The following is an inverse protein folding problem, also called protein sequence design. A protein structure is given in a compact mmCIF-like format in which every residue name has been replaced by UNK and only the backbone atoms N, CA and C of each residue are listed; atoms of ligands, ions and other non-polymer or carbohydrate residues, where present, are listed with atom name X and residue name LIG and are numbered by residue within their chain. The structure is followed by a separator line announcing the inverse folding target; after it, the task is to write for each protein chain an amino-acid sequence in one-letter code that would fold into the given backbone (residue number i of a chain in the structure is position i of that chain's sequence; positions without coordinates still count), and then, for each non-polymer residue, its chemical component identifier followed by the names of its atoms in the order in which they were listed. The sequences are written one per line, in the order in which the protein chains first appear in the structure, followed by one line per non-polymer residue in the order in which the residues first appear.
data_IF_904654795496
#
_entry.id   IF_904654795496
#
_cell.length_a   1.000
_cell.length_b   1.000
_cell.length_c   1.000
_cell.angle_alpha   90.00
_cell.angle_beta   90.00
_cell.angle_gamma   90.00
#
_symmetry.space_group_name_H-M   'P 1'
#
loop_
_entity.id
_entity.type
_entity.pdbx_description
1 polymer ?
#
# COMPACT_ATOMS: atom_id res chain seq x y z
N UNK A 1 -13.09 24.37 1.25
CA UNK A 1 -14.06 23.10 -0.07
C UNK A 1 -15.34 23.14 0.46
N UNK A 2 -16.90 23.02 -0.14
CA UNK A 2 -17.90 23.42 0.47
C UNK A 2 -18.52 21.69 0.32
N UNK A 3 -17.70 21.00 0.56
CA UNK A 3 -17.58 19.33 0.57
C UNK A 3 -18.51 18.96 1.82
N UNK A 4 -20.33 17.77 2.03
CA UNK A 4 -20.72 17.79 2.65
C UNK A 4 -20.65 16.31 3.42
N UNK A 5 -19.92 15.57 2.12
CA UNK A 5 -19.36 14.40 2.56
C UNK A 5 -17.78 14.22 2.55
N UNK A 6 -17.22 13.54 3.31
CA UNK A 6 -15.76 13.02 3.44
C UNK A 6 -15.33 11.77 3.56
N UNK A 7 -14.41 11.09 2.61
CA UNK A 7 -13.77 9.51 2.96
C UNK A 7 -12.37 10.01 3.61
N UNK A 8 -12.01 9.99 4.49
CA UNK A 8 -10.61 9.62 5.02
C UNK A 8 -9.95 8.41 4.91
N UNK A 9 -8.94 8.24 4.18
CA UNK A 9 -7.94 6.94 3.81
C UNK A 9 -6.49 7.36 4.69
N UNK A 10 -6.77 7.01 5.95
CA UNK A 10 -5.56 7.18 6.36
C UNK A 10 -4.11 7.03 5.97
N UNK A 11 -3.64 5.92 5.15
CA UNK A 11 -2.88 4.82 4.16
C UNK A 11 -1.63 4.94 5.20
N UNK A 12 -1.74 4.49 6.24
CA UNK A 12 -0.71 4.50 7.14
C UNK A 12 -1.53 4.25 8.43
N UNK A 13 -0.99 2.79 9.49
CA UNK A 13 -1.74 2.07 10.57
C UNK A 13 -1.56 3.28 11.74
N UNK A 14 -0.51 3.88 11.97
CA UNK A 14 0.33 4.61 13.12
C UNK A 14 -0.93 5.93 13.20
N UNK A 15 -1.25 6.42 11.65
CA UNK A 15 -2.53 7.65 11.68
C UNK A 15 -3.81 7.32 12.07
N UNK A 16 -4.35 5.98 12.23
CA UNK A 16 -6.09 5.53 12.82
C UNK A 16 -6.05 6.36 13.28
N UNK A 17 -5.59 6.59 14.32
CA UNK A 17 -6.20 6.70 16.16
C UNK A 17 -6.42 8.85 16.00
N UNK A 18 -5.58 9.22 15.01
CA UNK A 18 -5.49 10.54 14.54
C UNK A 18 -6.57 11.21 13.46
N UNK A 19 -6.68 9.99 12.59
CA UNK A 19 -7.80 10.16 11.19
C UNK A 19 -9.14 9.77 12.19
N UNK A 20 -9.07 9.56 13.15
CA UNK A 20 -10.13 8.81 13.81
C UNK A 20 -10.65 10.27 14.71
N UNK A 21 -10.02 10.85 15.35
CA UNK A 21 -10.63 11.94 16.26
C UNK A 21 -10.41 13.36 14.98
N UNK A 22 -9.65 13.27 13.70
CA UNK A 22 -10.01 14.33 12.94
C UNK A 22 -11.56 14.08 12.46
N UNK A 23 -11.93 12.80 12.39
CA UNK A 23 -13.40 12.40 11.13
C UNK A 23 -13.90 13.15 12.70
N UNK A 24 -14.07 12.55 14.03
CA UNK A 24 -15.00 12.80 15.21
C UNK A 24 -15.59 14.15 15.05
N UNK A 25 -14.24 15.06 14.98
CA UNK A 25 -14.20 16.71 14.99
C UNK A 25 -14.91 17.01 13.77
N UNK A 26 -15.19 16.64 12.42
CA UNK A 26 -15.71 17.39 11.40
C UNK A 26 -16.84 17.12 11.19
N UNK A 27 -17.54 15.85 12.15
CA UNK A 27 -18.79 15.39 12.32
C UNK A 27 -19.70 16.38 13.27
N UNK A 28 -18.74 16.70 14.43
CA UNK A 28 -19.34 17.55 15.21
C UNK A 28 -19.84 18.77 14.48
N UNK A 29 -18.65 19.34 13.49
CA UNK A 29 -19.07 20.40 12.63
C UNK A 29 -20.34 20.17 11.62
N UNK A 30 -21.20 19.16 11.72
CA UNK A 30 -22.08 18.98 10.46
C UNK A 30 -21.48 17.97 9.29
N UNK A 31 -20.40 17.90 9.16
CA UNK A 31 -20.13 17.24 7.84
C UNK A 31 -20.64 15.44 7.79
N UNK A 32 -20.40 14.99 7.19
CA UNK A 32 -20.51 13.53 6.86
C UNK A 32 -19.27 12.91 6.82
N UNK A 33 -18.84 12.13 7.57
CA UNK A 33 -17.00 11.46 7.13
C UNK A 33 -17.93 10.32 7.83
N UNK A 34 -16.64 9.54 6.90
CA UNK A 34 -16.71 8.12 6.93
C UNK A 34 -14.70 7.58 6.84
N UNK A 35 -14.24 6.93 7.51
CA UNK A 35 -12.78 6.43 8.02
C UNK A 35 -12.96 5.14 7.51
N UNK A 36 -12.38 4.74 5.73
CA UNK A 36 -11.63 3.57 5.77
C UNK A 36 -10.10 3.25 6.22
N UNK A 37 -10.51 1.87 6.57
CA UNK A 37 -9.18 1.76 7.50
C UNK A 37 -7.53 1.26 7.00
N UNK A 38 -7.57 2.04 5.80
CA UNK A 38 -6.17 1.74 4.69
C UNK A 38 -4.73 1.94 5.61
N UNK A 39 -4.26 1.16 5.71
CA UNK A 39 -2.41 0.65 6.17
C UNK A 39 -1.78 1.47 5.47
N UNK A 40 -1.96 1.39 3.88
CA UNK A 40 -0.92 1.70 2.67
C UNK A 40 -1.84 2.42 2.08
N UNK A 41 -1.11 3.37 1.31
CA UNK A 41 -1.50 3.85 -0.27
C UNK A 41 -2.03 2.90 -1.10
N UNK A 42 -1.48 1.75 -1.55
CA UNK A 42 -1.95 0.91 -2.38
C UNK A 42 -3.43 0.79 -2.65
N UNK A 43 -3.94 0.57 -0.76
CA UNK A 43 -5.00 0.33 -0.22
C UNK A 43 -6.20 1.67 -0.49
N UNK A 44 -5.44 2.62 -0.21
CA UNK A 44 -6.14 3.87 -0.76
C UNK A 44 -6.52 4.28 -2.16
N UNK A 45 -5.37 3.48 -2.97
CA UNK A 45 -5.93 3.14 -4.71
C UNK A 45 -6.64 2.18 -4.69
N UNK A 46 -6.72 0.93 -4.27
CA UNK A 46 -7.63 0.29 -4.79
C UNK A 46 -9.17 0.88 -3.72
N UNK A 47 -9.33 1.82 -2.85
CA UNK A 47 -10.39 1.98 -2.30
C UNK A 47 -10.83 3.12 -3.27
N UNK A 48 -10.20 4.23 -4.37
CA UNK A 48 -10.45 5.10 -4.88
C UNK A 48 -11.01 4.16 -6.46
N UNK A 49 -10.08 3.62 -6.45
CA UNK A 49 -10.30 2.90 -8.30
C UNK A 49 -11.85 2.29 -8.55
N UNK A 50 -12.60 1.86 -7.04
CA UNK A 50 -13.71 1.95 -7.00
C UNK A 50 -15.08 3.10 -6.82
N UNK A 51 -14.38 3.80 -6.74
CA UNK A 51 -15.08 5.31 -6.17
C UNK A 51 -16.30 5.63 -6.89
N UNK A 52 -17.22 5.51 -7.40
CA UNK A 52 -18.20 6.34 -7.70
C UNK A 52 -18.92 7.59 -7.20
N UNK A 53 -18.80 8.74 -8.14
CA UNK A 53 -19.41 10.07 -7.42
C UNK A 53 -20.87 9.99 -7.39
N UNK A 54 -21.82 9.61 -8.46
CA UNK A 54 -22.61 9.25 -8.04
C UNK A 54 -23.78 8.77 -7.19
N UNK A 55 -22.93 7.53 -6.82
CA UNK A 55 -23.15 6.36 -5.50
C UNK A 55 -23.65 7.12 -4.41
N UNK A 56 -24.66 6.60 -3.49
CA UNK A 56 -24.65 7.18 -2.32
C UNK A 56 -23.33 7.03 -1.61
N UNK A 57 -23.51 7.88 -0.61
CA UNK A 57 -22.60 7.91 0.54
C UNK A 57 -21.64 6.48 0.91
N UNK A 58 -22.97 6.20 1.31
CA UNK A 58 -22.69 4.77 2.60
C UNK A 58 -22.54 3.45 1.77
N UNK A 59 -23.14 3.40 0.50
CA UNK A 59 -23.03 2.26 -0.76
C UNK A 59 -21.76 2.99 -1.30
N UNK A 60 -20.94 3.59 -1.07
CA UNK A 60 -19.54 4.08 -1.67
C UNK A 60 -18.64 4.02 -0.64
N UNK A 61 -18.88 4.14 0.46
CA UNK A 61 -17.72 3.85 1.46
C UNK A 61 -17.86 2.15 1.74
N UNK A 62 -18.90 1.62 1.61
CA UNK A 62 -19.05 0.02 1.09
C UNK A 62 -17.96 -0.58 0.78
N UNK A 63 -18.02 -0.09 -0.31
CA UNK A 63 -17.61 -0.73 -1.95
C UNK A 63 -16.02 -0.47 -1.64
N UNK A 64 -15.77 1.07 -1.56
CA UNK A 64 -14.56 1.54 -1.32
C UNK A 64 -13.56 0.81 0.13
N UNK A 65 -14.41 0.20 1.19
CA UNK A 65 -13.88 -0.28 2.22
C UNK A 65 -13.87 -1.73 1.99
N UNK A 66 -14.55 -2.18 1.20
CA UNK A 66 -14.29 -3.73 0.39
C UNK A 66 -12.94 -3.95 -0.49
N UNK A 67 -12.48 -2.98 -1.18
CA UNK A 67 -11.71 -2.45 -2.03
C UNK A 67 -10.24 -2.63 -1.19
N UNK A 68 -10.32 -2.12 -0.51
CA UNK A 68 -9.15 -1.27 0.49
C UNK A 68 -8.59 -2.92 0.83
N UNK A 69 -9.74 -3.84 2.03
CA UNK A 69 -9.80 -4.71 2.59
C UNK A 69 -9.44 -6.04 1.72
N UNK A 70 -9.52 -5.78 0.41
CA UNK A 70 -9.26 -7.16 -0.91
C UNK A 70 -8.21 -6.76 -0.89
N UNK A 71 -7.21 -5.37 -1.10
CA UNK A 71 -5.52 -5.74 -1.70
C UNK A 71 -4.89 -5.66 -0.11
N UNK A 72 -4.06 -7.00 -0.77
CA UNK A 72 -2.53 -7.17 -0.14
C UNK A 72 -1.88 -6.18 -0.03
N UNK A 73 -1.05 -5.63 0.80
CA UNK A 73 -0.10 -4.95 0.70
C UNK A 73 1.08 -5.45 1.20
N UNK A 74 2.35 -4.97 0.58
CA UNK A 74 3.70 -4.54 1.07
C UNK A 74 4.62 -3.53 0.89
N UNK A 75 5.52 -3.01 1.48
CA UNK A 75 6.54 -1.88 1.46
C UNK A 75 7.82 -2.93 1.50
N UNK A 76 8.83 -2.46 0.56
CA UNK A 76 10.18 -2.21 0.62
C UNK A 76 10.78 -0.86 0.92
N UNK A 77 11.75 -1.34 1.90
CA UNK A 77 12.67 -0.34 2.98
C UNK A 77 14.04 -0.60 3.18
N UNK A 78 14.51 0.23 3.72
CA UNK A 78 16.14 0.13 4.44
C UNK A 78 15.97 0.11 5.42
N UNK A 79 16.52 -1.09 6.42
CA UNK A 79 16.83 -0.62 7.60
C UNK A 79 17.68 0.17 8.03
N UNK A 80 17.31 1.41 9.23
CA UNK A 80 18.56 2.31 9.76
C UNK A 80 18.98 1.69 10.95
N UNK A 81 18.89 0.62 11.32
CA UNK A 81 19.44 0.23 12.18
C UNK A 81 19.75 -1.49 12.44
N UNK A 82 20.15 -2.29 13.23
CA UNK A 82 20.48 -4.01 13.55
C UNK A 82 18.64 -3.84 14.51
N UNK A 83 18.58 -4.65 13.72
CA UNK A 83 16.61 -5.49 14.65
C UNK A 83 16.75 -6.83 14.40
N UNK A 84 15.76 -7.51 15.60
CA UNK A 84 15.64 -8.65 15.59
C UNK A 84 14.16 -8.99 15.00
N UNK A 85 13.92 -9.41 13.80
CA UNK A 85 12.97 -9.61 13.17
C UNK A 85 12.50 -11.38 13.04
N UNK A 86 10.95 -11.36 12.37
CA UNK A 86 10.50 -13.12 12.34
C UNK A 86 11.01 -13.49 11.48
N UNK A 87 11.42 -12.56 10.46
CA UNK A 87 12.62 -13.64 9.28
C UNK A 87 14.37 -13.40 9.34
N UNK A 88 14.56 -13.02 10.75
CA UNK A 88 16.13 -13.17 11.55
C UNK A 88 16.70 -11.95 11.61
N UNK A 89 17.88 -11.59 11.67
CA UNK A 89 18.41 -10.21 12.26
C UNK A 89 18.89 -9.57 11.44
N UNK A 90 18.18 -8.29 10.70
CA UNK A 90 19.02 -7.42 10.05
C UNK A 90 19.94 -6.39 10.31
N UNK A 91 20.53 -5.74 9.56
CA UNK A 91 21.56 -5.04 9.87
C UNK A 91 20.88 -3.19 9.37
N UNK A 92 22.01 -2.48 9.61
CA UNK A 92 21.76 -1.06 9.15
C UNK A 92 22.35 -1.10 7.85
N UNK A 93 21.46 -1.07 6.80
CA UNK A 93 21.97 -0.79 5.09
C UNK A 93 20.95 -2.37 4.18
N UNK A 94 20.07 -2.78 5.45
CA UNK A 94 19.81 -4.42 4.59
C UNK A 94 18.56 -3.18 3.87
N UNK A 95 17.92 -4.26 3.08
CA UNK A 95 16.84 -4.03 2.44
C UNK A 95 15.37 -4.97 3.01
N UNK A 96 14.53 -4.45 3.69
CA UNK A 96 13.87 -4.82 3.91
C UNK A 96 12.70 -4.69 3.48
N UNK A 97 11.39 -6.57 3.33
CA UNK A 97 10.24 -6.54 2.71
C UNK A 97 9.39 -6.77 3.46
N UNK A 98 8.43 -6.27 4.08
CA UNK A 98 7.30 -6.28 4.73
C UNK A 98 6.03 -6.40 4.15
N UNK A 99 5.55 -7.63 4.28
CA UNK A 99 3.93 -8.23 4.59
C UNK A 99 3.28 -7.67 5.48
N UNK A 100 1.82 -7.18 5.11
CA UNK A 100 0.85 -6.33 6.43
C UNK A 100 1.81 -5.78 7.37
N UNK A 101 2.98 -5.21 7.22
CA UNK A 101 3.69 -4.50 8.23
C UNK A 101 4.80 -5.24 8.97
N UNK A 102 4.71 -7.09 8.56
CA UNK A 102 5.80 -7.88 9.22
C UNK A 102 7.07 -7.91 7.91
N UNK A 103 7.98 -7.94 8.44
CA UNK A 103 9.46 -8.46 8.03
C UNK A 103 9.56 -9.68 7.10
N UNK A 104 9.14 -9.77 6.35
CA UNK A 104 9.24 -11.38 5.62
C UNK A 104 10.25 -11.36 4.56
N UNK A 105 11.02 -10.20 4.49
CA UNK A 105 11.93 -10.85 3.55
C UNK A 105 13.29 -10.01 3.88
N UNK A 106 14.68 -10.43 4.09
CA UNK A 106 16.20 -9.19 4.35
C UNK A 106 16.64 -9.53 2.87
N UNK A 107 17.22 -8.61 2.55
CA UNK A 107 18.23 -8.96 1.37
C UNK A 107 18.92 -7.16 1.25
N UNK A 108 19.64 -7.71 0.38
CA UNK A 108 20.82 -5.90 0.37
C UNK A 108 20.50 -5.46 -1.62
N UNK A 109 19.88 -6.03 -1.88
CA UNK A 109 19.46 -5.04 -3.25
C UNK A 109 17.71 -5.15 -3.21
N UNK A 110 17.90 -3.22 -3.60
CA UNK A 110 16.35 -3.40 -4.23
C UNK A 110 15.79 -4.41 -4.34
N UNK A 111 15.66 -4.31 -5.84
CA UNK A 111 14.90 -4.90 -6.99
C UNK A 111 14.52 -6.52 -6.88
N UNK A 112 15.63 -7.34 -6.25
CA UNK A 112 16.02 -8.73 -5.82
C UNK A 112 14.41 -8.78 -4.19
N UNK A 113 15.03 -8.27 -3.68
CA UNK A 113 13.87 -7.90 -2.65
C UNK A 113 12.55 -7.99 -2.51
N UNK A 114 12.30 -6.64 -3.42
CA UNK A 114 11.37 -6.59 -4.34
C UNK A 114 10.64 -7.58 -5.27
N UNK A 115 11.19 -8.37 -5.76
CA UNK A 115 10.72 -9.63 -6.61
C UNK A 115 10.63 -10.67 -5.61
N UNK A 116 11.19 -11.05 -4.50
CA UNK A 116 10.80 -11.85 -3.66
C UNK A 116 9.64 -11.49 -2.71
N UNK A 117 9.14 -10.23 -2.26
CA UNK A 117 8.09 -10.09 -2.15
C UNK A 117 7.40 -9.97 -2.61
N UNK A 118 7.09 -9.70 -4.07
CA UNK A 118 6.02 -9.81 -4.88
C UNK A 118 5.50 -11.35 -4.97
N UNK A 119 6.27 -12.73 -5.18
CA UNK A 119 6.59 -13.69 -5.48
C UNK A 119 5.65 -14.39 -4.32
N UNK A 120 5.83 -14.05 -2.86
CA UNK A 120 5.05 -14.16 -1.71
C UNK A 120 3.92 -13.86 -1.84
N UNK A 121 3.39 -12.65 -2.56
CA UNK A 121 2.32 -12.02 -2.21
C UNK A 121 1.71 -12.76 -3.39
N UNK A 122 2.29 -13.24 -4.92
CA UNK A 122 1.16 -13.60 -5.30
C UNK A 122 1.43 -15.04 -5.69
N UNK A 123 1.65 -16.00 -4.40
CA UNK A 123 1.68 -17.09 -4.40
C UNK A 123 0.31 -17.37 -3.78
N UNK A 124 0.00 -16.87 -3.23
CA UNK A 124 -1.57 -16.97 -2.96
C UNK A 124 -2.75 -16.36 -3.78
N UNK A 125 -1.97 -16.04 -5.13
CA UNK A 125 -3.08 -15.43 -6.55
C UNK A 125 -3.30 -14.11 -6.49
N UNK A 126 -4.04 -13.44 -7.90
CA UNK A 126 -4.08 -12.23 -7.65
C UNK A 126 -4.42 -12.08 -9.19
N UNK A 127 -5.12 -10.88 -9.70
CA UNK A 127 -5.23 -9.69 -10.82
C UNK A 127 -4.59 -8.81 -11.18
N UNK A 128 -4.05 -7.96 -9.55
CA UNK A 128 -3.30 -6.92 -10.49
C UNK A 128 -2.45 -6.67 -9.26
N UNK A 129 -1.26 -6.23 -10.00
CA UNK A 129 -0.11 -5.24 -9.01
C UNK A 129 -0.25 -3.58 -9.49
N UNK A 130 -0.24 -2.83 -8.12
CA UNK A 130 -0.12 -1.78 -7.92
C UNK A 130 1.13 -1.45 -7.36
N UNK A 131 2.32 -0.59 -8.39
CA UNK A 131 3.62 -0.16 -7.45
C UNK A 131 3.33 0.93 -7.05
N UNK A 132 4.15 1.27 -6.06
CA UNK A 132 4.01 2.68 -6.27
C UNK A 132 5.54 2.84 -5.73
N UNK A 133 6.39 3.74 -6.46
CA UNK A 133 7.53 3.74 -6.35
C UNK A 133 8.01 5.37 -5.36
N UNK A 134 9.19 5.15 -4.85
CA UNK A 134 9.36 6.48 -4.01
C UNK A 134 10.58 6.90 -4.56
N UNK A 135 10.85 8.35 -4.66
CA UNK A 135 12.05 8.74 -5.01
C UNK A 135 13.13 8.58 -5.07
N UNK A 136 13.63 8.01 -3.62
CA UNK A 136 15.03 7.27 -3.48
C UNK A 136 15.06 5.80 -3.97
N UNK A 137 14.17 5.01 -4.48
CA UNK A 137 14.39 4.05 -4.93
C UNK A 137 15.06 3.73 -6.66
N UNK A 138 15.56 2.70 -6.97
CA UNK A 138 16.50 2.36 -7.95
C UNK A 138 15.34 2.87 -9.21
N UNK A 139 15.53 3.57 -10.16
CA UNK A 139 14.95 4.02 -11.04
C UNK A 139 14.38 2.42 -11.98
N UNK A 140 15.66 1.60 -11.74
CA UNK A 140 14.90 0.30 -12.61
C UNK A 140 14.12 -0.73 -11.88
N UNK A 141 13.71 -0.43 -11.14
CA UNK A 141 13.11 -1.39 -10.13
C UNK A 141 11.52 -2.01 -10.73
N UNK A 142 11.16 -0.41 -11.37
CA UNK A 142 9.73 -0.92 -11.52
C UNK A 142 9.44 -1.82 -12.92
N UNK A 143 10.17 -1.41 -13.88
CA UNK A 143 10.44 -1.71 -15.08
C UNK A 143 11.12 -3.54 -14.58
N UNK A 144 12.33 -3.72 -13.91
CA UNK A 144 12.48 -5.08 -13.44
C UNK A 144 11.13 -5.80 -12.71
N UNK A 145 10.36 -5.26 -11.83
CA UNK A 145 9.21 -6.29 -11.28
C UNK A 145 8.02 -6.29 -12.56
N UNK A 146 7.86 -5.33 -13.29
CA UNK A 146 6.56 -5.48 -14.66
C UNK A 146 7.58 -6.61 -15.14
N UNK A 147 8.51 -6.17 -15.32
CA UNK A 147 8.71 -7.58 -16.41
C UNK A 147 9.00 -9.23 -15.86
N UNK A 148 8.88 -8.91 -14.19
CA UNK A 148 8.51 -10.42 -13.45
C UNK A 148 7.52 -10.64 -13.47
N UNK A 149 6.26 -9.67 -13.33
CA UNK A 149 4.91 -10.18 -13.27
C UNK A 149 4.64 -10.57 -14.96
N UNK A 150 5.32 -10.40 -15.51
CA UNK A 150 4.50 -10.67 -17.13
C UNK A 150 5.32 -11.80 -17.41
N UNK A 151 6.22 -12.04 -16.69
CA UNK A 151 7.20 -13.69 -17.14
C UNK A 151 6.32 -14.56 -16.39
N UNK A 152 5.98 -14.29 -14.99
CA UNK A 152 5.51 -15.23 -13.87
C UNK A 152 4.65 -15.55 -14.15
N UNK A 153 3.72 -14.78 -14.51
CA UNK A 153 2.11 -14.65 -14.19
C UNK A 153 1.35 -13.68 -15.52
N UNK A 154 0.74 -14.60 -16.17
CA UNK A 154 0.04 -14.76 -17.29
C UNK A 154 -1.26 -13.58 -17.46
N UNK A 155 -1.78 -13.83 -15.88
CA UNK A 155 -3.08 -13.40 -15.72
C UNK A 155 -3.37 -11.91 -14.72
N UNK A 156 -1.83 -11.60 -14.74
CA UNK A 156 -1.57 -10.58 -13.97
C UNK A 156 -1.43 -9.01 -14.37
N UNK A 157 -1.96 -7.84 -14.34
CA UNK A 157 -1.74 -6.82 -14.89
C UNK A 157 -0.87 -6.16 -13.90
N UNK A 158 -0.14 -4.96 -14.09
CA UNK A 158 0.84 -4.43 -13.39
C UNK A 158 0.47 -2.90 -13.84
N UNK A 159 0.14 -1.92 -12.54
CA UNK A 159 0.25 -0.32 -12.67
C UNK A 159 1.32 0.46 -12.01
N UNK A 160 1.89 1.29 -12.70
CA UNK A 160 3.05 1.58 -11.79
C UNK A 160 2.66 3.62 -11.53
N UNK A 161 2.64 3.98 -10.18
CA UNK A 161 2.58 5.32 -9.70
C UNK A 161 3.73 5.82 -8.90
N UNK A 162 4.35 7.63 -9.38
CA UNK A 162 5.13 7.80 -8.65
C UNK A 162 4.54 8.30 -7.10
N UNK A 163 5.23 7.56 -6.24
CA UNK A 163 4.83 7.77 -4.61
C UNK A 163 5.35 9.13 -4.00
N UNK A 164 6.65 9.31 -4.72
CA UNK A 164 7.36 10.68 -4.17
C UNK A 164 8.26 10.23 -2.92
N UNK A 165 8.64 11.74 -2.54
CA UNK A 165 9.65 11.31 -1.00
C UNK A 165 8.64 10.91 -0.07
N UNK A 166 9.12 9.20 0.14
CA UNK A 166 8.47 9.08 1.33
C UNK A 166 9.10 7.75 1.99
N UNK A 167 8.34 7.38 3.36
CA UNK A 167 9.53 6.63 3.76
C UNK A 167 10.47 5.54 3.78
N UNK A 168 9.21 4.52 2.03
CA UNK A 168 9.25 3.50 1.93
C UNK A 168 9.91 3.66 0.52
N UNK A 169 10.75 2.73 -0.12
CA UNK A 169 11.42 2.60 -1.40
C UNK A 169 9.88 2.45 -2.71
N UNK A 170 9.53 1.54 -2.19
CA UNK A 170 8.32 0.97 -2.92
C UNK A 170 7.19 0.50 -1.75
N UNK A 171 5.71 0.45 -2.31
CA UNK A 171 4.83 -0.17 -1.97
C UNK A 171 4.29 -0.60 -3.07
N UNK A 172 3.94 -2.24 -2.60
CA UNK A 172 3.20 -2.56 -3.33
C UNK A 172 1.94 -3.43 -2.97
N UNK A 173 1.13 -3.03 -3.89
CA UNK A 173 -0.51 -4.07 -3.60
C UNK A 173 -0.91 -4.74 -4.70
N UNK A 174 -1.42 -5.84 -4.24
CA UNK A 174 -1.87 -7.42 -4.89
C UNK A 174 -3.47 -7.12 -4.59
N UNK A 175 -3.97 -7.34 -5.39
CA UNK A 175 -5.38 -7.95 -5.85
C UNK A 175 -5.36 -8.84 -5.83
#
# INVERSE_FOLDING_TARGET
SGAREVVLLPNDADLRHTAAAAADQARAEGLRVALIPTRSAVQGIAALAVHEPERRFDEDVVSMTSAAGATRYAEVTVAERQSWTMAGICQAGDVLGLIDGDVAVIGQEVAATASAVLDRMLAAGGEMVTLVVGDDAPDTVAAHLETRVREGYLAVDTVVYSGGRQGALLLIGVE
#
